data_IF_323602773202
#
_entry.id   IF_323602773202
#
_cell.length_a   1.000
_cell.length_b   1.000
_cell.length_c   1.000
_cell.angle_alpha   90.00
_cell.angle_beta   90.00
_cell.angle_gamma   90.00
#
_symmetry.space_group_name_H-M   'P 1'
#
loop_
_entity.id
_entity.type
_entity.pdbx_description
1 polymer ?
#
# COMPACT_ATOMS: atom_id res chain seq x y z
N UNK A 1 6.55 4.85 -10.08
CA UNK A 1 6.10 4.94 -8.50
C UNK A 1 6.93 3.96 -8.38
N UNK A 2 7.93 4.03 -7.00
CA UNK A 2 8.69 3.09 -6.79
C UNK A 2 8.30 2.50 -5.27
N UNK A 3 8.57 0.89 -5.30
CA UNK A 3 8.46 -0.23 -4.04
C UNK A 3 9.37 0.22 -3.19
N UNK A 4 9.66 0.48 -1.86
CA UNK A 4 10.83 0.64 -1.16
C UNK A 4 10.35 -0.88 -0.29
N UNK A 5 10.92 -1.45 0.33
CA UNK A 5 10.61 -2.49 1.31
C UNK A 5 11.69 -2.32 2.73
N UNK A 6 10.49 -2.30 3.91
CA UNK A 6 11.16 -2.14 5.27
C UNK A 6 11.19 -3.08 6.07
N UNK A 7 11.94 -3.59 6.81
CA UNK A 7 12.10 -4.18 7.92
C UNK A 7 12.66 -3.15 9.24
N UNK A 8 11.54 -3.47 10.49
CA UNK A 8 11.93 -3.00 11.75
C UNK A 8 11.46 -3.85 12.93
N UNK A 9 12.81 -3.84 13.53
CA UNK A 9 12.27 -5.07 14.60
C UNK A 9 11.67 -5.92 14.55
N UNK A 10 12.02 -7.10 13.15
CA UNK A 10 11.32 -8.26 13.21
C UNK A 10 9.64 -7.65 11.88
N UNK A 11 9.33 -6.58 11.85
CA UNK A 11 8.01 -5.95 11.32
C UNK A 11 8.31 -5.83 10.33
N UNK A 12 7.87 -6.14 9.18
CA UNK A 12 7.57 -5.72 7.63
C UNK A 12 6.88 -5.05 7.10
N UNK A 13 6.91 -3.97 6.34
CA UNK A 13 5.99 -3.06 5.87
C UNK A 13 6.85 -2.30 4.26
N UNK A 14 5.96 -1.75 3.58
CA UNK A 14 6.15 -1.26 2.39
C UNK A 14 5.80 -0.01 1.97
N UNK A 15 6.91 1.35 1.73
CA UNK A 15 6.77 2.44 1.22
C UNK A 15 6.76 2.76 -0.09
N UNK A 16 5.66 2.89 -0.61
CA UNK A 16 5.46 3.33 -2.12
C UNK A 16 5.05 4.81 -2.81
N UNK A 17 6.65 4.78 -3.11
CA UNK A 17 7.05 6.25 -3.54
C UNK A 17 5.94 6.73 -4.80
N UNK A 18 5.44 7.73 -4.66
CA UNK A 18 4.48 8.20 -5.88
C UNK A 18 4.45 9.95 -6.62
N UNK A 19 4.89 9.31 -7.47
CA UNK A 19 4.80 10.63 -8.21
C UNK A 19 6.16 12.01 -8.70
N UNK A 20 6.97 11.40 -7.65
CA UNK A 20 8.30 12.37 -7.27
C UNK A 20 8.74 13.58 -8.00
N UNK A 21 8.67 13.39 -9.12
CA UNK A 21 8.54 14.67 -10.31
C UNK A 21 7.40 15.70 -10.40
N UNK A 22 6.38 15.34 -9.79
CA UNK A 22 5.47 16.04 -9.87
C UNK A 22 5.66 17.78 -8.69
N UNK A 23 5.79 18.65 -9.06
CA UNK A 23 5.81 19.60 -8.09
C UNK A 23 3.89 20.41 -7.54
N UNK A 24 3.04 19.20 -7.47
CA UNK A 24 1.97 19.96 -7.58
C UNK A 24 0.81 18.49 -7.53
N UNK A 25 -0.05 18.46 -6.84
CA UNK A 25 -1.32 18.03 -6.90
C UNK A 25 -2.11 18.15 -8.25
N UNK A 26 -2.16 17.08 -9.18
CA UNK A 26 -3.00 17.40 -10.58
C UNK A 26 -4.25 16.24 -10.11
N UNK A 27 -5.18 16.85 -11.11
CA UNK A 27 -6.75 16.27 -11.21
C UNK A 27 -6.81 15.91 -12.68
N UNK A 28 -7.31 15.05 -12.88
CA UNK A 28 -7.36 14.59 -14.51
C UNK A 28 -8.77 13.70 -14.62
N UNK A 29 -9.58 14.06 -15.33
CA UNK A 29 -10.77 13.52 -15.65
C UNK A 29 -10.88 12.54 -16.14
N UNK A 30 -11.81 11.44 -15.75
CA UNK A 30 -11.19 10.04 -16.02
C UNK A 30 -11.92 9.86 -17.42
N UNK A 31 -11.49 9.66 -18.09
CA UNK A 31 -12.17 9.30 -19.30
C UNK A 31 -12.33 7.76 -19.34
N UNK A 32 -13.77 7.50 -19.38
CA UNK A 32 -14.80 6.29 -19.29
C UNK A 32 -14.04 5.06 -20.02
N UNK A 33 -12.60 4.59 -20.32
CA UNK A 33 -12.40 3.64 -20.18
C UNK A 33 -12.46 2.41 -19.90
N UNK A 34 -13.22 1.48 -20.81
CA UNK A 34 -14.18 0.22 -20.47
C UNK A 34 -12.88 -0.63 -19.50
N UNK A 35 -12.97 -0.62 -18.56
CA UNK A 35 -12.01 -1.72 -17.35
C UNK A 35 -11.94 -3.01 -18.17
N UNK A 36 -11.61 -3.73 -18.26
CA UNK A 36 -12.13 -4.97 -18.53
C UNK A 36 -12.33 -6.08 -17.24
N UNK A 37 -13.48 -6.26 -17.68
CA UNK A 37 -14.13 -7.25 -16.27
C UNK A 37 -13.58 -8.20 -16.38
N UNK A 38 -12.76 -8.22 -15.24
CA UNK A 38 -11.43 -9.78 -15.60
C UNK A 38 -12.32 -11.03 -15.22
N UNK A 39 -13.41 -11.24 -15.82
CA UNK A 39 -13.60 -12.66 -15.42
C UNK A 39 -12.92 -13.59 -16.06
N UNK A 40 -12.29 -14.02 -15.29
CA UNK A 40 -11.53 -15.25 -15.72
C UNK A 40 -11.21 -16.20 -14.26
N UNK A 41 -12.03 -17.66 -15.29
CA UNK A 41 -12.20 -18.84 -14.34
C UNK A 41 -11.09 -19.11 -14.37
N UNK A 42 -10.72 -20.05 -13.25
CA UNK A 42 -9.73 -21.12 -13.34
C UNK A 42 -9.02 -21.31 -14.51
N UNK A 43 -7.91 -21.61 -14.61
CA UNK A 43 -6.48 -22.01 -15.44
C UNK A 43 -6.44 -23.50 -15.54
N UNK A 44 -6.79 -23.67 -17.38
CA UNK A 44 -6.59 -24.84 -17.84
C UNK A 44 -4.93 -24.93 -18.27
N UNK A 45 -3.99 -25.64 -18.60
CA UNK A 45 -2.39 -25.73 -18.96
C UNK A 45 -2.66 -25.30 -20.03
N UNK A 46 -1.92 -24.64 -20.92
CA UNK A 46 -1.01 -24.93 -21.65
C UNK A 46 0.20 -23.77 -22.29
N UNK A 47 1.49 -24.78 -22.62
CA UNK A 47 2.47 -24.29 -22.59
C UNK A 47 3.19 -23.58 -23.88
N UNK A 48 3.74 -22.50 -24.14
CA UNK A 48 4.47 -22.21 -24.53
C UNK A 48 5.42 -20.96 -24.93
N UNK A 49 6.89 -20.70 -24.90
CA UNK A 49 7.74 -19.84 -25.44
C UNK A 49 7.57 -18.24 -25.87
N UNK A 50 7.61 -17.16 -25.58
CA UNK A 50 8.47 -16.36 -26.36
C UNK A 50 8.67 -15.28 -25.38
N UNK A 51 10.26 -15.07 -25.85
CA UNK A 51 10.97 -13.75 -24.72
C UNK A 51 10.33 -12.08 -25.05
N UNK A 52 10.10 -11.83 -24.02
CA UNK A 52 10.18 -10.00 -24.03
C UNK A 52 10.57 -9.53 -22.73
N UNK A 53 11.29 -8.78 -22.97
CA UNK A 53 11.90 -7.75 -22.42
C UNK A 53 11.51 -7.05 -21.01
N UNK A 54 12.26 -8.07 -19.74
CA UNK A 54 11.80 -7.10 -18.63
C UNK A 54 12.44 -6.06 -18.30
N UNK A 55 11.31 -5.07 -18.41
CA UNK A 55 11.74 -3.95 -17.44
C UNK A 55 12.25 -4.12 -15.69
N UNK A 56 13.52 -3.60 -15.55
CA UNK A 56 14.16 -3.98 -14.32
C UNK A 56 13.41 -2.48 -13.75
N UNK A 57 12.56 -3.08 -12.84
CA UNK A 57 12.17 -2.31 -11.72
C UNK A 57 12.94 -2.35 -10.30
N UNK A 58 13.65 -1.36 -9.92
CA UNK A 58 14.85 -2.08 -8.64
C UNK A 58 14.12 -1.86 -7.25
N UNK A 59 14.09 -3.16 -7.05
CA UNK A 59 13.50 -3.08 -5.52
C UNK A 59 14.74 -2.47 -4.61
N UNK A 60 14.70 -1.44 -3.75
CA UNK A 60 15.68 -1.42 -2.57
C UNK A 60 15.69 -1.93 -1.53
N UNK A 61 16.08 -2.96 -1.05
CA UNK A 61 16.10 -3.17 0.49
C UNK A 61 16.82 -2.45 0.98
N UNK A 62 16.08 -1.87 2.42
CA UNK A 62 17.55 -1.08 2.91
C UNK A 62 17.03 -1.86 4.52
N UNK A 63 18.36 -2.73 4.67
CA UNK A 63 18.62 -3.31 6.21
C UNK A 63 19.55 -2.51 6.71
N UNK A 64 19.20 -1.93 8.03
CA UNK A 64 19.64 -1.69 9.18
C UNK A 64 21.03 -0.93 9.23
N UNK A 65 20.81 0.31 9.45
CA UNK A 65 22.31 1.17 10.22
C UNK A 65 21.14 2.04 10.92
N UNK A 66 20.73 1.89 11.66
CA UNK A 66 19.36 2.93 13.19
C UNK A 66 20.50 3.44 13.81
N UNK A 67 20.85 4.23 14.23
CA UNK A 67 21.52 5.39 15.78
C UNK A 67 19.71 5.66 16.71
N UNK A 68 20.21 5.19 17.79
CA UNK A 68 19.15 5.44 18.62
C UNK A 68 19.21 6.51 19.07
N UNK A 69 17.92 7.48 19.04
CA UNK A 69 17.96 8.86 19.56
C UNK A 69 16.30 8.76 20.15
N UNK A 70 16.39 8.54 21.58
CA UNK A 70 15.79 8.44 22.72
C UNK A 70 14.95 10.31 22.34
N UNK A 71 13.46 10.35 22.21
CA UNK A 71 13.04 11.56 22.17
C UNK A 71 11.60 11.29 23.01
N UNK A 72 11.30 11.67 24.20
CA UNK A 72 10.64 11.86 25.38
C UNK A 72 9.40 12.07 24.97
N UNK A 73 7.83 11.58 24.98
CA UNK A 73 6.51 12.18 24.86
C UNK A 73 6.22 12.39 26.03
N UNK A 74 6.02 13.80 26.31
CA UNK A 74 4.94 14.33 27.51
C UNK A 74 3.89 13.86 27.26
N UNK A 75 3.22 13.48 28.46
CA UNK A 75 1.99 13.47 28.79
C UNK A 75 0.92 14.61 28.39
N UNK A 76 -0.37 14.73 28.34
CA UNK A 76 -1.55 13.91 28.87
C UNK A 76 -2.99 14.58 28.39
N UNK A 77 -3.98 14.03 28.35
CA UNK A 77 -5.34 14.06 28.58
C UNK A 77 -6.26 13.16 28.41
N UNK A 78 -6.42 11.99 29.41
CA UNK A 78 -7.71 11.46 29.77
C UNK A 78 -8.55 11.88 30.39
N UNK A 79 -9.89 12.22 30.21
CA UNK A 79 -11.00 12.25 30.82
C UNK A 79 -12.36 11.00 31.20
N UNK A 80 -12.09 10.70 32.37
CA UNK A 80 -13.16 9.20 32.42
C UNK A 80 -13.94 10.35 33.37
N UNK A 81 -14.98 10.87 33.43
CA UNK A 81 -16.24 10.45 34.08
C UNK A 81 -17.21 9.98 33.96
N UNK A 82 -17.62 9.03 34.66
CA UNK A 82 -18.91 8.05 34.55
C UNK A 82 -20.22 8.92 35.37
N UNK A 83 -21.30 9.04 34.50
CA UNK A 83 -22.60 9.28 35.59
C UNK A 83 -23.99 8.42 34.81
N UNK A 84 -24.35 7.46 35.25
CA UNK A 84 -25.67 6.94 35.16
C UNK A 84 -26.81 7.36 36.15
N UNK A 85 -28.09 7.05 36.00
CA UNK A 85 -29.16 6.80 34.72
C UNK A 85 -30.71 7.86 35.44
N UNK A 86 -31.38 7.44 34.29
CA UNK A 86 -32.66 7.26 34.63
C UNK A 86 -33.78 7.76 33.50
N UNK A 87 -34.75 6.35 32.97
CA UNK A 87 -36.03 6.40 32.17
C UNK A 87 -36.83 7.44 31.93
N UNK A 88 -37.30 7.01 30.17
CA UNK A 88 -38.70 7.25 29.95
C UNK A 88 -39.19 7.47 28.67
N UNK A 89 -40.18 7.27 28.21
CA UNK A 89 -40.81 6.24 27.20
C UNK A 89 -41.42 7.15 25.95
N UNK A 90 -41.82 6.45 25.09
CA UNK A 90 -42.85 6.33 23.44
C UNK A 90 -42.22 7.28 22.65
N UNK A 91 -42.28 7.53 21.56
CA UNK A 91 -43.29 6.80 20.29
C UNK A 91 -42.97 6.73 18.93
N UNK A 92 -43.07 5.73 17.86
CA UNK A 92 -43.56 6.12 16.65
C UNK A 92 -42.56 6.63 15.24
N UNK A 93 -42.89 6.12 14.36
CA UNK A 93 -42.33 6.02 13.29
C UNK A 93 -42.96 6.51 12.42
N UNK A 94 -43.03 6.82 11.11
CA UNK A 94 -41.57 6.57 9.76
C UNK A 94 -41.88 7.38 8.60
N UNK A 95 -40.48 7.80 7.63
CA UNK A 95 -40.94 7.39 6.24
C UNK A 95 -39.75 8.36 5.54
N UNK A 96 -39.17 7.64 4.39
CA UNK A 96 -38.93 7.20 3.04
C UNK A 96 -38.76 8.83 2.11
N UNK A 97 -37.24 8.12 1.40
CA UNK A 97 -36.72 9.09 0.14
C UNK A 97 -36.45 10.28 0.18
N UNK A 98 -34.80 10.36 -0.31
CA UNK A 98 -34.44 11.73 -0.57
C UNK A 98 -32.43 11.48 -0.61
N UNK A 99 -32.04 10.80 -1.47
CA UNK A 99 -31.76 11.15 -3.11
C UNK A 99 -30.74 10.05 -3.61
N UNK A 100 -31.41 9.59 -4.25
CA UNK A 100 -31.10 8.46 -5.48
C UNK A 100 -30.61 9.16 -6.76
N UNK A 101 -29.31 10.67 -6.26
CA UNK A 101 -29.04 11.92 -7.16
C UNK A 101 -27.22 12.34 -7.02
N UNK A 102 -26.66 10.88 -7.15
CA UNK A 102 -24.94 11.40 -7.09
C UNK A 102 -24.40 10.52 -8.17
N UNK A 103 -25.30 10.47 -9.13
CA UNK A 103 -24.83 9.19 -10.57
C UNK A 103 -24.37 10.60 -11.43
N UNK A 104 -23.02 10.16 -11.79
CA UNK A 104 -22.19 11.36 -12.92
C UNK A 104 -21.51 12.31 -12.95
N UNK A 105 -20.68 12.21 -11.70
CA UNK A 105 -19.76 13.36 -11.35
C UNK A 105 -18.51 12.52 -11.81
N UNK A 106 -17.94 13.19 -13.19
CA UNK A 106 -16.81 12.37 -13.54
C UNK A 106 -16.07 12.02 -12.74
N UNK A 107 -15.31 11.11 -12.26
CA UNK A 107 -14.81 10.26 -11.23
C UNK A 107 -13.28 11.31 -11.12
N UNK A 108 -12.50 12.64 -10.96
CA UNK A 108 -11.25 13.36 -11.25
C UNK A 108 -10.35 11.87 -10.86
N UNK A 109 -9.74 11.92 -11.70
CA UNK A 109 -8.08 11.12 -10.78
C UNK A 109 -7.19 12.08 -10.61
N UNK A 110 -7.12 11.74 -8.97
CA UNK A 110 -5.44 12.52 -8.66
C UNK A 110 -4.56 11.75 -8.24
N UNK A 111 -3.44 12.71 -8.81
CA UNK A 111 -2.23 12.49 -8.71
C UNK A 111 -1.35 13.12 -7.84
N UNK A 112 -0.48 13.02 -7.20
CA UNK A 112 0.55 13.57 -6.00
C UNK A 112 1.50 13.43 -5.90
N UNK A 113 2.83 14.16 -5.72
CA UNK A 113 3.81 13.58 -5.02
C UNK A 113 3.57 13.26 -4.04
N UNK A 114 4.27 11.74 -3.47
CA UNK A 114 3.64 11.31 -2.35
C UNK A 114 4.55 10.48 -1.77
N UNK A 115 4.50 9.60 -0.41
CA UNK A 115 4.83 8.63 0.12
C UNK A 115 3.76 7.72 0.82
N UNK A 116 2.97 6.82 0.26
CA UNK A 116 2.20 5.63 1.06
C UNK A 116 3.36 4.65 1.75
N UNK A 117 2.65 4.43 3.07
CA UNK A 117 2.84 3.60 4.26
C UNK A 117 2.07 2.50 4.33
N UNK A 118 2.34 1.50 3.63
CA UNK A 118 1.00 -0.09 3.79
C UNK A 118 1.83 -1.05 4.82
N UNK A 119 0.89 -0.98 6.03
CA UNK A 119 1.52 -2.01 7.18
C UNK A 119 0.16 -2.58 8.21
N UNK A 120 0.56 -3.44 7.80
CA UNK A 120 -0.89 -4.44 8.51
C UNK A 120 -0.79 -4.60 10.17
N UNK A 121 0.18 -3.68 10.79
CA UNK A 121 0.38 -4.09 12.09
C UNK A 121 0.35 -2.38 12.76
N UNK A 122 1.03 -1.23 12.12
CA UNK A 122 1.43 -0.03 12.00
C UNK A 122 2.59 0.03 13.45
N UNK A 123 3.85 0.29 12.04
CA UNK A 123 5.11 0.77 12.91
C UNK A 123 5.32 1.81 13.53
N UNK A 124 6.10 2.03 14.39
CA UNK A 124 6.41 2.93 15.28
C UNK A 124 7.48 4.24 14.89
N UNK A 125 8.67 3.70 14.30
CA UNK A 125 9.68 4.10 13.48
C UNK A 125 9.15 4.81 12.14
N UNK A 126 8.31 4.56 11.63
CA UNK A 126 8.12 4.97 10.23
C UNK A 126 8.24 6.57 9.86
N UNK A 127 8.44 7.87 11.02
CA UNK A 127 9.20 8.88 10.33
C UNK A 127 9.83 8.78 10.01
N UNK A 128 11.12 8.09 10.38
CA UNK A 128 12.84 7.86 10.55
C UNK A 128 12.84 7.62 8.90
N UNK A 129 12.12 6.55 8.43
CA UNK A 129 12.12 5.79 7.33
C UNK A 129 11.54 7.01 6.39
N UNK A 130 10.80 7.57 6.05
CA UNK A 130 10.33 8.48 5.66
C UNK A 130 11.41 9.56 5.33
N UNK A 131 11.62 10.36 6.27
CA UNK A 131 12.47 10.55 6.45
C UNK A 131 13.76 10.64 5.37
N UNK A 132 14.89 9.53 5.66
CA UNK A 132 15.57 8.56 4.85
C UNK A 132 15.30 8.63 3.32
N UNK A 133 13.93 8.70 3.01
CA UNK A 133 13.10 7.84 1.65
C UNK A 133 13.95 9.33 1.15
N UNK A 134 13.20 10.46 1.53
CA UNK A 134 13.26 11.87 1.31
C UNK A 134 14.40 12.16 1.07
N UNK A 135 15.48 12.19 1.49
CA UNK A 135 16.76 12.40 1.59
C UNK A 135 17.46 11.58 -0.09
N UNK A 136 16.90 9.95 0.18
CA UNK A 136 17.57 9.50 -0.75
C UNK A 136 16.84 10.09 -2.67
N UNK A 137 15.76 10.55 -1.77
CA UNK A 137 15.02 10.89 -3.16
C UNK A 137 15.91 12.09 -4.07
N UNK A 138 16.47 13.12 -2.56
CA UNK A 138 17.29 14.55 -3.02
C UNK A 138 18.33 14.08 -3.75
N UNK A 139 19.14 13.17 -2.88
CA UNK A 139 20.40 12.12 -3.50
C UNK A 139 20.32 11.52 -5.16
N UNK A 140 18.79 10.91 -4.92
CA UNK A 140 18.66 10.43 -6.65
C UNK A 140 18.26 11.33 -7.27
N UNK A 141 17.62 12.78 -7.37
CA UNK A 141 17.33 14.02 -7.77
C UNK A 141 18.73 14.38 -8.49
N UNK A 142 19.29 14.98 -7.91
CA UNK A 142 20.81 15.57 -8.17
C UNK A 142 21.49 14.94 -8.95
N UNK A 143 21.79 13.50 -8.53
CA UNK A 143 22.55 12.29 -8.96
C UNK A 143 22.27 12.20 -10.89
N UNK A 144 20.62 11.78 -10.99
CA UNK A 144 19.72 11.93 -12.28
C UNK A 144 19.71 13.55 -12.87
N UNK A 145 19.46 14.32 -12.73
CA UNK A 145 19.03 15.50 -13.13
C UNK A 145 20.05 16.95 -12.95
N UNK A 146 21.09 16.33 -12.45
CA UNK A 146 22.09 17.75 -12.52
C UNK A 146 21.30 19.10 -12.15
N UNK A 147 20.49 18.95 -11.34
CA UNK A 147 19.52 20.16 -10.54
C UNK A 147 19.10 20.11 -8.80
N UNK A 148 19.30 20.59 -8.15
CA UNK A 148 18.88 20.48 -7.12
C UNK A 148 17.44 20.46 -6.63
N UNK A 149 16.59 19.67 -6.11
CA UNK A 149 15.11 19.31 -5.62
C UNK A 149 15.10 19.15 -3.93
N UNK A 150 14.48 19.64 -3.07
CA UNK A 150 13.98 19.49 -2.09
C UNK A 150 13.02 18.96 -1.65
N UNK A 151 13.06 17.68 -1.72
CA UNK A 151 11.73 16.44 -0.82
C UNK A 151 11.43 16.68 0.90
N UNK A 152 10.48 17.92 0.99
CA UNK A 152 10.28 17.79 2.44
C UNK A 152 8.84 17.47 3.30
N UNK A 153 8.45 17.82 4.21
CA UNK A 153 7.04 16.99 4.56
C UNK A 153 5.63 17.86 3.52
N UNK A 154 5.92 18.98 3.16
CA UNK A 154 5.19 19.73 1.95
C UNK A 154 5.35 19.55 0.70
N UNK A 155 6.24 19.54 0.35
CA UNK A 155 6.49 19.08 -0.78
C UNK A 155 6.27 17.48 -1.59
N UNK A 156 6.52 16.84 -0.55
CA UNK A 156 6.28 15.06 -0.29
C UNK A 156 5.79 14.71 0.90
N UNK A 157 4.31 14.65 1.03
CA UNK A 157 3.81 14.36 2.06
C UNK A 157 3.30 12.61 1.98
N UNK A 158 4.09 12.35 3.29
CA UNK A 158 3.76 10.49 3.81
C UNK A 158 2.64 10.51 4.08
N UNK A 159 1.44 9.59 3.32
CA UNK A 159 0.33 9.23 3.94
C UNK A 159 0.42 7.24 4.47
N UNK A 160 -1.06 7.27 5.03
CA UNK A 160 -0.91 5.85 5.63
C UNK A 160 -2.07 5.02 5.53
N UNK A 161 -2.21 4.62 4.11
CA UNK A 161 -3.99 4.17 3.25
C UNK A 161 -4.43 2.87 4.72
N UNK A 162 -5.82 3.29 4.45
CA UNK A 162 -6.00 2.19 5.54
C UNK A 162 -6.45 0.97 4.84
N UNK A 163 -5.50 0.01 4.43
CA UNK A 163 -4.77 -1.35 4.82
C UNK A 163 -5.86 -2.68 5.32
N UNK A 164 -5.73 -3.90 4.77
CA UNK A 164 -6.54 -4.72 5.25
C UNK A 164 -5.19 -5.20 6.84
N UNK A 165 -5.53 -5.72 7.85
CA UNK A 165 -5.08 -5.25 9.17
C UNK A 165 -4.92 -7.31 9.30
N UNK A 166 -3.53 -7.52 9.72
CA UNK A 166 -3.34 -8.52 10.49
C UNK A 166 -3.57 -8.30 11.99
N UNK A 167 -3.96 -9.97 12.34
CA UNK A 167 -4.28 -10.02 13.80
C UNK A 167 -3.03 -10.66 14.58
N UNK A 168 -2.12 -11.16 13.54
CA UNK A 168 -0.81 -11.91 14.13
C UNK A 168 0.71 -10.87 14.14
N UNK A 169 1.46 -11.81 15.09
CA UNK A 169 2.71 -10.85 14.81
C UNK A 169 3.50 -11.67 13.83
N UNK A 170 3.04 -12.55 12.91
CA UNK A 170 4.22 -13.13 12.62
C UNK A 170 3.75 -12.89 10.58
N UNK A 171 2.65 -12.73 10.48
CA UNK A 171 2.11 -12.76 8.93
C UNK A 171 2.39 -11.08 8.41
N UNK A 172 3.51 -10.45 9.08
CA UNK A 172 3.61 -9.38 8.38
C UNK A 172 4.18 -9.43 6.99
N UNK A 173 5.19 -9.89 6.59
CA UNK A 173 5.74 -10.93 5.48
C UNK A 173 4.80 -11.11 4.39
N UNK A 174 3.60 -11.99 4.99
CA UNK A 174 2.79 -12.40 3.70
C UNK A 174 2.05 -11.16 3.75
N UNK A 175 1.22 -10.35 4.17
CA UNK A 175 0.13 -8.92 4.14
C UNK A 175 1.38 -8.29 3.10
N UNK A 176 2.95 -7.71 3.24
CA UNK A 176 3.66 -7.41 2.24
C UNK A 176 3.70 -7.81 0.63
N UNK A 177 3.58 -9.10 0.73
CA UNK A 177 3.76 -9.82 -0.69
C UNK A 177 2.49 -9.74 -1.21
N UNK A 178 0.93 -10.06 0.22
CA UNK A 178 0.02 -9.16 -0.73
C UNK A 178 -0.45 -7.81 -0.95
N UNK A 179 0.12 -7.06 -0.80
CA UNK A 179 -0.01 -5.50 -0.88
C UNK A 179 0.60 -5.33 -2.34
N UNK A 180 2.34 -5.81 -2.56
CA UNK A 180 2.67 -5.63 -3.82
C UNK A 180 1.68 -6.21 -4.92
N UNK A 181 1.57 -7.52 -4.94
CA UNK A 181 0.35 -8.21 -5.60
C UNK A 181 -0.22 -7.70 -6.29
N UNK A 182 -1.46 -7.41 -4.62
CA UNK A 182 -2.85 -6.41 -5.20
C UNK A 182 -2.40 -5.02 -5.92
N UNK A 183 -1.61 -4.96 -5.45
CA UNK A 183 -0.64 -3.36 -6.34
C UNK A 183 -0.22 -3.32 -7.50
N UNK A 184 0.34 -4.51 -7.74
CA UNK A 184 0.37 -4.76 -9.52
C UNK A 184 -0.44 -5.48 -10.25
N UNK A 185 -1.26 -5.88 -10.15
CA UNK A 185 -2.78 -6.51 -10.43
C UNK A 185 -3.89 -5.28 -10.69
N UNK A 186 -4.05 -4.76 -9.36
CA UNK A 186 -5.24 -3.50 -9.24
C UNK A 186 -4.57 -2.40 -8.79
N UNK A 187 -3.96 -1.40 -9.53
CA UNK A 187 -2.79 -0.08 -9.01
C UNK A 187 -3.82 0.93 -8.51
N UNK A 188 -3.48 1.55 -7.40
CA UNK A 188 -3.81 2.53 -6.69
C UNK A 188 -4.04 3.88 -7.79
N UNK A 189 -4.88 3.84 -8.41
CA UNK A 189 -5.18 4.97 -9.16
C UNK A 189 -5.51 6.63 -9.20
N UNK A 190 -6.02 6.57 -7.91
CA UNK A 190 -6.25 7.45 -7.11
C UNK A 190 -6.30 7.86 -6.09
N UNK A 191 -5.40 8.95 -5.29
CA UNK A 191 -4.54 9.23 -4.66
C UNK A 191 -5.22 10.19 -3.84
N UNK A 192 -6.25 10.53 -3.89
CA UNK A 192 -6.82 11.60 -3.04
C UNK A 192 -7.16 11.09 -1.44
N UNK A 193 -6.77 11.83 -0.71
CA UNK A 193 -7.24 11.37 0.89
C UNK A 193 -8.23 11.29 1.07
N UNK A 194 -8.90 10.80 2.23
CA UNK A 194 -8.13 9.72 2.33
C UNK A 194 -8.37 8.30 1.75
N UNK A 195 -6.90 7.41 1.69
CA UNK A 195 -6.99 6.70 0.81
C UNK A 195 -7.33 4.82 1.35
N UNK A 196 -8.42 4.60 0.63
CA UNK A 196 -9.41 3.59 1.62
C UNK A 196 -8.97 2.11 0.82
N UNK A 197 -8.65 1.47 1.63
CA UNK A 197 -8.26 -0.20 1.04
C UNK A 197 -8.32 -1.37 1.91
N UNK A 198 -9.61 -0.93 2.67
CA UNK A 198 -9.79 -1.73 3.83
C UNK A 198 -10.09 -3.01 3.44
N UNK A 199 -10.68 -3.16 2.52
CA UNK A 199 -11.08 -4.50 1.44
C UNK A 199 -10.66 -4.60 0.20
N UNK A 200 -9.37 -4.17 0.14
CA UNK A 200 -8.14 -4.18 -1.61
C UNK A 200 -8.54 -5.26 -1.74
N UNK A 201 -8.05 -6.64 -1.08
CA UNK A 201 -8.45 -7.97 -1.34
C UNK A 201 -8.83 -8.68 -0.23
N UNK A 202 -9.80 -9.72 -0.83
CA UNK A 202 -10.23 -10.95 -0.03
C UNK A 202 -9.84 -11.37 1.57
N UNK A 203 -9.83 -11.65 2.52
CA UNK A 203 -9.12 -12.01 3.53
C UNK A 203 -8.31 -13.99 3.51
N UNK A 204 -9.14 -14.18 2.40
CA UNK A 204 -9.03 -15.78 2.22
C UNK A 204 -7.57 -15.83 1.34
N UNK A 205 -7.63 -14.59 0.69
CA UNK A 205 -5.62 -14.89 -0.35
C UNK A 205 -4.45 -14.44 0.83
N UNK A 206 -4.55 -13.98 1.97
CA UNK A 206 -3.22 -14.05 2.91
C UNK A 206 -3.70 -15.73 3.59
N UNK A 207 -4.73 -16.22 4.09
CA UNK A 207 -4.50 -17.09 4.79
C UNK A 207 -4.24 -18.63 4.01
N UNK A 208 -4.01 -18.59 2.66
CA UNK A 208 -3.67 -19.65 1.69
C UNK A 208 -2.14 -19.28 1.28
N UNK A 209 -1.64 -17.98 1.35
CA UNK A 209 -0.64 -17.69 0.43
C UNK A 209 0.90 -18.15 1.11
N UNK A 210 0.70 -19.08 2.23
CA UNK A 210 2.07 -19.48 3.21
C UNK A 210 1.95 -20.97 2.28
N UNK A 211 0.94 -21.34 2.27
CA UNK A 211 0.62 -23.24 1.30
C UNK A 211 1.29 -22.71 -0.34
N UNK A 212 0.56 -21.56 -0.81
CA UNK A 212 0.72 -21.28 -2.14
C UNK A 212 2.90 -20.93 -2.44
N UNK A 213 2.85 -20.55 -1.56
CA UNK A 213 4.67 -19.83 -1.50
C UNK A 213 5.20 -21.24 -1.42
N UNK A 214 4.82 -21.96 -0.61
CA UNK A 214 5.70 -23.32 -0.18
C UNK A 214 5.78 -23.82 -1.51
N UNK A 215 4.13 -24.49 -2.02
CA UNK A 215 4.10 -25.15 -3.31
C UNK A 215 5.01 -24.30 -4.22
N UNK A 216 4.74 -23.27 -4.66
CA UNK A 216 5.52 -22.65 -5.90
C UNK A 216 6.90 -23.11 -5.34
N UNK A 217 7.88 -23.04 -4.33
CA UNK A 217 8.95 -23.11 -4.43
C UNK A 217 9.34 -24.45 -4.29
N UNK A 218 8.57 -25.45 -3.68
CA UNK A 218 8.48 -26.89 -4.57
C UNK A 218 8.62 -26.98 -5.96
N UNK A 219 7.90 -26.90 -6.07
CA UNK A 219 7.05 -26.40 -8.07
C UNK A 219 8.13 -26.15 -8.77
N UNK A 220 9.27 -25.11 -8.64
CA UNK A 220 10.32 -24.31 -9.23
C UNK A 220 11.88 -25.31 -8.86
N UNK A 221 12.11 -25.66 -7.75
CA UNK A 221 13.16 -26.39 -7.30
C UNK A 221 12.97 -27.66 -8.55
N UNK A 222 11.96 -28.54 -8.30
CA UNK A 222 11.92 -29.80 -9.67
C UNK A 222 11.94 -29.27 -10.88
N UNK A 223 10.99 -28.00 -11.10
CA UNK A 223 11.70 -27.85 -12.76
C UNK A 223 13.25 -27.44 -13.00
N UNK A 224 13.83 -26.68 -12.10
CA UNK A 224 15.18 -26.54 -12.44
C UNK A 224 16.23 -27.73 -12.38
N UNK A 225 15.62 -28.58 -11.50
CA UNK A 225 16.33 -29.85 -11.34
C UNK A 225 16.12 -30.77 -12.59
N UNK A 226 14.92 -30.55 -13.53
CA UNK A 226 14.91 -31.24 -14.83
C UNK A 226 15.21 -30.55 -15.96
N UNK A 227 15.82 -29.47 -15.55
CA UNK A 227 16.47 -28.52 -16.91
C UNK A 227 18.24 -28.98 -17.15
N UNK A 228 18.90 -28.99 -15.80
CA UNK A 228 20.55 -29.54 -15.51
C UNK A 228 20.25 -30.99 -16.13
N UNK A 229 19.36 -31.73 -16.57
CA UNK A 229 19.77 -32.95 -16.95
C UNK A 229 19.76 -33.10 -18.79
N UNK A 230 19.69 -31.88 -19.63
CA UNK A 230 19.82 -31.96 -20.81
C UNK A 230 21.36 -31.22 -21.38
#
# INVERSE_FOLDING_TARGET
IFLCLFLFRSHWYIAVICFPWLEKVIYKDCESQHLPQSDFQQFPHQSESNSGIIRKESVLILSDIWYDSEEQDINSNLHHEDIQPDTTASELSPTVSKKFSDTLKMKKICKRPCILILDSLKASSVKNTVQVLREYLEAEWEAKRKTCREFSKSTMEDFYPRVPKQNNNSDCGIYLLQYVETFFQNPIINFELPVHLEQWFPPHLVRRKREQIRDLILQLHFQQQSGSKS
#
